data_IF_654794857860
#
_entry.id   IF_654794857860
#
_cell.length_a   1.000
_cell.length_b   1.000
_cell.length_c   1.000
_cell.angle_alpha   90.00
_cell.angle_beta   90.00
_cell.angle_gamma   90.00
#
_symmetry.space_group_name_H-M   'P 1'
#
loop_
_entity.id
_entity.type
_entity.pdbx_description
1 polymer ?
#
# COMPACT_ATOMS: atom_id res chain seq x y z
N UNK A 1 2.17 16.10 2.44
CA UNK A 1 2.94 15.53 3.26
C UNK A 1 3.35 14.49 2.89
N UNK A 2 4.68 13.70 3.77
CA UNK A 2 5.16 12.52 3.09
C UNK A 2 5.05 11.44 4.11
N UNK A 3 4.97 9.76 3.52
CA UNK A 3 4.17 9.25 4.55
C UNK A 3 5.84 8.74 5.18
N UNK A 4 6.02 8.30 6.39
CA UNK A 4 7.20 7.53 6.88
C UNK A 4 6.64 6.36 7.39
N UNK A 5 5.95 5.77 8.06
CA UNK A 5 4.79 4.64 8.56
C UNK A 5 3.85 4.62 8.32
N UNK A 6 3.46 3.05 8.19
CA UNK A 6 1.84 2.92 7.98
C UNK A 6 1.64 1.42 8.72
N UNK A 7 0.61 1.27 9.14
CA UNK A 7 0.35 0.02 9.34
C UNK A 7 0.19 -1.31 7.80
N UNK A 8 1.85 -1.79 8.17
CA UNK A 8 2.05 -2.56 6.56
C UNK A 8 1.55 -4.17 7.22
N UNK A 9 1.20 -4.85 5.55
CA UNK A 9 0.83 -6.49 5.93
C UNK A 9 1.22 -6.49 4.02
N UNK A 10 1.25 -8.11 3.83
CA UNK A 10 1.08 -8.21 2.42
C UNK A 10 0.15 -9.61 2.21
N UNK A 11 -0.89 -9.92 1.75
CA UNK A 11 -1.44 -10.88 1.55
C UNK A 11 -0.35 -12.12 0.37
N UNK A 12 -0.65 -12.94 1.26
CA UNK A 12 0.10 -14.44 0.25
C UNK A 12 -1.06 -15.82 0.09
N UNK A 13 -1.07 -16.24 -0.68
CA UNK A 13 -1.59 -17.80 -0.85
C UNK A 13 -0.23 -18.95 -1.30
N UNK A 14 -1.09 -19.94 -0.69
CA UNK A 14 0.17 -21.07 -0.92
C UNK A 14 -1.04 -22.05 -0.92
N UNK A 15 -0.65 -23.45 -0.27
CA UNK A 15 -1.65 -24.62 -0.59
C UNK A 15 -2.33 -24.77 0.48
N UNK A 16 -1.82 -24.58 1.25
CA UNK A 16 -2.61 -24.29 2.72
C UNK A 16 -3.56 -22.68 2.96
N UNK A 17 -4.04 -21.87 2.06
CA UNK A 17 -4.50 -20.59 1.78
C UNK A 17 -4.21 -19.54 1.51
N UNK A 18 -5.43 -18.89 2.11
CA UNK A 18 -4.67 -17.23 1.98
C UNK A 18 -4.51 -16.95 3.59
N UNK A 19 -3.39 -16.12 3.47
CA UNK A 19 -2.74 -15.30 4.77
C UNK A 19 -2.28 -14.31 4.37
N UNK A 20 -2.25 -13.14 5.81
CA UNK A 20 -0.94 -12.11 5.75
C UNK A 20 0.54 -12.57 6.54
N UNK A 21 1.35 -12.17 6.00
CA UNK A 21 2.45 -11.48 6.47
C UNK A 21 2.66 -10.11 7.06
N UNK A 22 3.72 -10.33 7.78
CA UNK A 22 4.27 -8.50 8.61
C UNK A 22 4.87 -8.35 7.28
N UNK A 23 4.96 -6.90 6.92
CA UNK A 23 5.63 -6.16 6.02
C UNK A 23 6.72 -5.05 6.57
N UNK A 24 7.24 -4.48 6.15
CA UNK A 24 8.12 -3.05 6.66
C UNK A 24 8.21 -2.13 6.03
N UNK A 25 7.60 -1.76 4.87
CA UNK A 25 7.20 -1.01 3.97
C UNK A 25 5.87 -0.94 3.60
N UNK A 26 5.38 0.87 3.39
CA UNK A 26 4.66 1.14 3.08
C UNK A 26 5.20 1.98 1.47
N UNK A 27 4.42 0.94 0.11
CA UNK A 27 5.39 0.98 -0.83
C UNK A 27 3.94 1.99 -1.72
N UNK A 28 4.86 2.70 -2.54
CA UNK A 28 4.01 3.94 -3.56
C UNK A 28 3.17 3.21 -4.55
N UNK A 29 2.12 4.17 -5.33
CA UNK A 29 0.99 3.45 -6.06
C UNK A 29 1.79 3.19 -7.28
N UNK A 30 2.99 4.11 -7.76
CA UNK A 30 3.67 3.45 -8.76
C UNK A 30 5.34 2.93 -9.20
N UNK A 31 5.63 2.56 -9.97
CA UNK A 31 7.25 2.89 -10.07
C UNK A 31 7.61 4.18 -10.27
N UNK A 32 9.16 4.34 -9.75
CA UNK A 32 10.09 5.28 -10.23
C UNK A 32 11.56 4.62 -11.07
N UNK A 33 11.75 5.27 -11.42
CA UNK A 33 13.01 4.65 -12.91
C UNK A 33 14.49 5.77 -11.86
N UNK A 34 14.04 6.49 -10.92
CA UNK A 34 14.83 7.09 -10.75
C UNK A 34 15.04 8.66 -10.99
N UNK A 35 14.57 9.11 -12.24
CA UNK A 35 14.20 10.03 -13.27
C UNK A 35 12.81 10.93 -12.52
N UNK A 36 11.64 10.02 -13.13
CA UNK A 36 10.47 10.16 -13.04
C UNK A 36 9.29 8.97 -12.58
N UNK A 37 8.16 9.54 -11.40
CA UNK A 37 7.35 8.04 -11.77
C UNK A 37 6.85 7.81 -13.04
N UNK A 38 6.58 6.28 -13.28
CA UNK A 38 6.21 5.42 -14.01
C UNK A 38 4.68 4.93 -13.97
N UNK A 39 3.74 5.64 -14.32
CA UNK A 39 2.10 5.08 -14.36
C UNK A 39 2.05 3.82 -15.25
N UNK A 40 2.87 4.09 -16.15
CA UNK A 40 2.29 3.20 -17.68
C UNK A 40 3.28 1.69 -16.98
N UNK A 41 4.15 1.43 -16.07
CA UNK A 41 4.75 -0.01 -16.03
C UNK A 41 3.63 -0.55 -14.69
N UNK A 42 2.60 -0.21 -14.87
CA UNK A 42 1.66 -0.85 -13.88
C UNK A 42 1.72 -0.42 -12.46
N UNK A 43 1.18 -1.23 -11.62
CA UNK A 43 0.97 -0.75 -9.65
C UNK A 43 2.06 -1.59 -8.96
N UNK A 44 2.37 -1.61 -8.02
CA UNK A 44 3.29 -2.81 -7.35
C UNK A 44 2.13 -2.87 -6.89
N UNK A 45 2.59 -4.45 -5.98
CA UNK A 45 2.06 -4.65 -4.69
C UNK A 45 1.78 -3.77 -3.64
N UNK A 46 0.54 -3.61 -3.57
CA UNK A 46 0.36 -2.77 -2.32
C UNK A 46 0.70 -3.24 -0.72
N UNK A 47 0.49 -2.68 0.03
CA UNK A 47 1.28 -2.82 1.48
C UNK A 47 0.77 -2.20 2.69
N UNK A 48 0.29 -0.98 3.00
CA UNK A 48 -0.51 -0.83 3.67
C UNK A 48 -2.16 -1.39 4.09
N UNK A 49 -2.26 -1.59 4.97
CA UNK A 49 -3.37 -2.10 5.60
C UNK A 49 -4.21 -1.99 6.82
N UNK A 50 -5.85 -1.80 6.15
CA UNK A 50 -6.55 -0.58 6.44
C UNK A 50 -7.32 -1.97 7.79
N UNK A 51 -7.06 -2.05 8.85
CA UNK A 51 -7.12 -3.10 9.77
C UNK A 51 -7.85 -2.70 10.96
N UNK A 52 -7.84 -1.05 10.99
CA UNK A 52 -8.41 -0.62 12.29
C UNK A 52 -9.66 -0.09 11.61
N UNK A 53 -11.00 -0.43 12.22
CA UNK A 53 -12.47 -0.27 11.48
C UNK A 53 -12.37 0.45 10.06
N UNK A 54 -11.60 -0.07 9.19
CA UNK A 54 -11.39 0.30 7.94
C UNK A 54 -10.02 1.26 7.61
N UNK A 55 -9.26 1.75 8.60
CA UNK A 55 -8.60 2.56 8.30
C UNK A 55 -6.95 2.00 8.52
N UNK A 56 -5.95 2.78 7.75
CA UNK A 56 -4.78 2.68 9.10
C UNK A 56 -3.93 4.20 9.18
N UNK A 57 -3.19 3.10 10.33
CA UNK A 57 -2.33 4.59 10.99
C UNK A 57 -1.50 4.55 10.34
N UNK A 58 -1.20 6.32 10.11
CA UNK A 58 0.06 6.86 9.06
C UNK A 58 0.65 7.80 10.17
N UNK A 59 1.96 7.65 9.71
CA UNK A 59 2.92 8.55 10.60
C UNK A 59 3.52 9.47 9.56
N UNK A 60 3.81 10.21 9.51
CA UNK A 60 4.65 11.31 8.62
C UNK A 60 5.69 11.91 8.94
N UNK A 61 6.30 12.77 7.58
CA UNK A 61 7.56 12.85 8.00
C UNK A 61 7.80 14.15 9.04
N UNK A 62 6.73 15.21 9.16
CA UNK A 62 6.54 15.95 9.50
C UNK A 62 5.97 15.56 10.94
N UNK A 63 5.81 14.38 11.86
CA UNK A 63 5.56 14.26 13.47
C UNK A 63 3.99 13.69 13.83
N UNK A 64 3.63 14.26 12.52
CA UNK A 64 2.06 13.87 13.31
C UNK A 64 1.75 12.18 12.28
N UNK A 65 0.63 12.14 13.15
CA UNK A 65 -0.03 10.62 13.20
C UNK A 65 -1.53 10.61 12.86
N UNK A 66 -2.26 10.09 11.89
CA UNK A 66 -3.33 10.35 11.42
C UNK A 66 -3.96 9.08 11.32
N UNK A 67 -4.86 8.96 11.10
CA UNK A 67 -5.94 7.63 10.70
C UNK A 67 -6.60 7.94 8.56
N UNK A 68 -5.98 7.01 8.40
CA UNK A 68 -6.16 6.96 6.85
C UNK A 68 -7.09 6.50 6.23
N UNK A 69 -8.33 6.44 5.54
CA UNK A 69 -9.23 5.01 4.52
C UNK A 69 -8.63 4.65 3.21
N UNK A 70 -8.64 3.78 2.80
CA UNK A 70 -8.46 3.07 1.47
C UNK A 70 -8.99 3.79 0.69
N UNK A 71 -8.34 4.28 -0.18
CA UNK A 71 -8.98 4.86 -1.68
C UNK A 71 -8.94 3.69 -2.64
N UNK A 72 -8.10 3.49 -2.67
CA UNK A 72 -7.91 2.00 -4.39
C UNK A 72 -6.66 0.83 -3.61
N UNK A 73 -7.15 0.23 -4.32
CA UNK A 73 -6.10 -1.39 -4.39
C UNK A 73 -5.87 -1.94 -5.56
N UNK A 74 -4.58 -3.21 -5.82
CA UNK A 74 -4.16 -3.59 -6.44
C UNK A 74 -5.09 -4.94 -7.46
N UNK A 75 -5.49 -4.66 -8.32
CA UNK A 75 -6.68 -5.07 -9.58
C UNK A 75 -6.16 -6.64 -9.42
N UNK A 76 -6.80 -7.46 -8.63
CA UNK A 76 -7.54 -8.72 -8.54
C UNK A 76 -5.98 -9.34 -8.02
N UNK A 77 -5.85 -10.85 -8.57
CA UNK A 77 -4.83 -11.74 -7.81
C UNK A 77 -3.67 -10.99 -8.31
N UNK A 78 -2.56 -11.07 -7.01
CA UNK A 78 -1.06 -10.88 -6.96
C UNK A 78 -0.41 -12.06 -7.66
N UNK A 79 0.76 -12.08 -7.90
CA UNK A 79 2.02 -12.88 -8.08
C UNK A 79 1.79 -13.95 -6.35
N UNK A 80 1.61 -13.20 -5.51
CA UNK A 80 1.49 -14.06 -4.39
C UNK A 80 0.43 -14.97 -4.65
N UNK A 81 -0.67 -15.22 -5.18
CA UNK A 81 -1.77 -15.66 -5.19
C UNK A 81 -3.11 -15.14 -4.64
N UNK A 82 -2.31 -14.23 -4.30
CA UNK A 82 -4.03 -13.25 -3.18
C UNK A 82 -4.28 -11.90 -3.35
N UNK A 83 -5.53 -11.85 -3.50
CA UNK A 83 -6.08 -10.26 -3.68
C UNK A 83 -5.77 -8.99 -2.47
N UNK A 84 -5.20 -8.67 -2.49
CA UNK A 84 -4.74 -7.45 -1.49
C UNK A 84 -6.41 -6.82 -0.96
N UNK A 85 -7.06 -6.21 -1.99
CA UNK A 85 -8.71 -5.83 -1.91
C UNK A 85 -9.45 -6.75 -0.77
N UNK A 86 -9.24 -8.24 -0.62
CA UNK A 86 -10.05 -8.70 0.20
C UNK A 86 -9.40 -8.44 1.62
N UNK A 87 -8.29 -8.18 1.52
CA UNK A 87 -7.28 -7.97 3.20
C UNK A 87 -7.67 -6.50 3.62
N UNK A 88 -7.96 -5.67 2.69
CA UNK A 88 -8.28 -4.37 2.64
C UNK A 88 -6.72 -3.96 2.59
N UNK A 89 -6.03 -4.12 1.88
CA UNK A 89 -4.62 -3.80 1.85
C UNK A 89 -4.80 -3.39 0.27
N UNK A 90 -4.33 -1.87 0.16
CA UNK A 90 -3.76 -0.82 -0.61
C UNK A 90 -3.40 0.57 -0.16
N UNK A 91 -3.78 1.65 -1.07
CA UNK A 91 -3.97 3.10 -0.60
C UNK A 91 -4.54 3.86 -0.38
N UNK A 92 -4.04 5.00 0.61
CA UNK A 92 -4.67 5.87 0.85
C UNK A 92 -4.76 7.40 -0.34
N UNK A 93 -5.58 8.21 -0.35
CA UNK A 93 -5.04 9.55 -0.81
C UNK A 93 -5.12 9.18 -2.24
N UNK A 94 -4.75 10.23 -3.77
CA UNK A 94 -5.08 10.41 -4.74
C UNK A 94 -3.78 9.15 -5.10
N UNK A 95 -4.57 8.58 -6.09
CA UNK A 95 -3.80 7.37 -7.40
C UNK A 95 -2.54 8.21 -8.13
N UNK A 96 -1.56 8.38 -7.55
CA UNK A 96 -0.17 8.92 -7.73
C UNK A 96 0.92 9.24 -6.34
N UNK A 97 2.10 9.37 -6.52
CA UNK A 97 3.61 8.64 -5.53
C UNK A 97 3.54 10.07 -4.96
N UNK A 98 2.84 11.36 -4.75
CA UNK A 98 2.96 12.58 -4.20
C UNK A 98 2.91 12.29 -2.66
N UNK A 99 2.35 11.57 -2.00
CA UNK A 99 2.48 11.66 -0.70
C UNK A 99 4.10 10.43 0.08
N UNK A 100 4.05 10.13 -1.18
CA UNK A 100 5.79 9.14 -0.94
C UNK A 100 7.07 10.14 -1.32
N UNK A 101 7.13 11.00 -1.37
CA UNK A 101 8.17 11.98 -1.70
C UNK A 101 8.75 12.09 -3.66
N UNK A 102 8.05 11.77 -4.26
CA UNK A 102 7.57 11.43 -5.48
C UNK A 102 7.06 11.73 -6.69
N UNK A 103 6.70 13.57 -6.90
CA UNK A 103 5.50 13.97 -7.48
C UNK A 103 5.68 13.44 -8.94
#
# INVERSE_FOLDING_TARGET
NTVMFADAAMARSDADGEYLIEYSFAQPPYYHDGTQVKPDWGVPIPSMHFRHHGEANVAWCDGHVDQREMSFSYPGVTYYGAEPEKWNIGWFGPQDNSLFGEP
#
